data_IF_145823847761
#
_entry.id   IF_145823847761
#
_cell.length_a   1.000
_cell.length_b   1.000
_cell.length_c   1.000
_cell.angle_alpha   90.00
_cell.angle_beta   90.00
_cell.angle_gamma   90.00
#
_symmetry.space_group_name_H-M   'P 1'
#
loop_
_entity.id
_entity.type
_entity.pdbx_description
1 polymer ?
#
# COMPACT_ATOMS: atom_id res chain seq x y z
N UNK A 1 -2.63 -43.00 8.57
CA UNK A 1 -2.53 -41.18 8.22
C UNK A 1 -1.78 -40.58 9.87
N UNK A 2 -0.60 -40.02 9.24
CA UNK A 2 -0.06 -39.29 10.16
C UNK A 2 -0.87 -38.16 10.40
N UNK A 3 -0.97 -37.41 11.78
CA UNK A 3 -1.66 -36.33 11.80
C UNK A 3 -0.81 -34.92 11.50
N UNK A 4 -1.84 -34.05 10.89
CA UNK A 4 -0.94 -33.37 9.72
C UNK A 4 -1.15 -31.79 10.73
N UNK A 5 -2.25 -31.48 11.61
CA UNK A 5 -2.67 -30.86 12.89
C UNK A 5 -0.87 -31.19 13.79
N UNK A 6 -0.09 -31.94 14.26
CA UNK A 6 0.73 -32.03 14.85
C UNK A 6 1.53 -30.97 15.48
N UNK A 7 2.42 -30.28 14.15
CA UNK A 7 3.33 -29.45 14.31
C UNK A 7 2.47 -28.14 14.64
N UNK A 8 1.61 -27.94 13.95
CA UNK A 8 1.36 -26.58 14.33
C UNK A 8 -0.15 -26.43 15.66
N UNK A 9 -0.71 -27.91 16.64
CA UNK A 9 -0.50 -27.73 17.75
C UNK A 9 0.25 -27.41 18.93
N UNK A 10 1.59 -28.21 18.83
CA UNK A 10 2.36 -27.81 19.16
C UNK A 10 2.98 -26.59 19.62
N UNK A 11 2.93 -25.87 18.47
CA UNK A 11 3.14 -24.25 18.76
C UNK A 11 2.24 -23.71 19.41
N UNK A 12 1.04 -24.24 19.44
CA UNK A 12 -0.02 -23.19 20.28
C UNK A 12 0.00 -23.53 21.93
N UNK A 13 -0.80 -22.50 22.84
CA UNK A 13 -1.32 -22.82 23.86
C UNK A 13 -2.76 -22.08 24.19
N UNK A 14 -3.60 -23.08 24.07
CA UNK A 14 -4.94 -22.83 24.40
C UNK A 14 -5.30 -21.61 25.33
N UNK A 15 -4.68 -21.09 26.45
CA UNK A 15 -4.62 -20.59 27.63
C UNK A 15 -4.09 -19.08 27.29
N UNK A 16 -3.55 -19.38 26.25
CA UNK A 16 -2.66 -17.71 25.40
C UNK A 16 -2.87 -17.76 24.29
N UNK A 17 -3.73 -18.07 23.47
CA UNK A 17 -4.02 -17.31 22.21
C UNK A 17 -5.67 -17.82 21.80
N UNK A 18 -6.24 -16.87 21.49
CA UNK A 18 -7.98 -17.34 20.95
C UNK A 18 -7.54 -18.49 19.47
N UNK A 19 -6.44 -18.00 19.14
CA UNK A 19 -6.66 -19.74 17.92
C UNK A 19 -7.34 -20.86 17.96
N UNK A 20 -7.83 -21.47 17.02
CA UNK A 20 -8.91 -22.30 16.79
C UNK A 20 -7.54 -23.47 17.38
N UNK A 21 -8.11 -24.74 18.34
CA UNK A 21 -7.21 -25.49 18.53
C UNK A 21 -8.00 -26.90 18.79
N UNK A 22 -8.35 -27.42 17.38
CA UNK A 22 -9.47 -28.52 17.58
C UNK A 22 -8.28 -30.02 17.91
N UNK A 23 -9.26 -30.67 19.19
CA UNK A 23 -8.57 -32.30 19.50
C UNK A 23 -8.27 -32.91 18.07
N UNK A 24 -7.16 -33.79 18.77
CA UNK A 24 -6.60 -34.72 17.71
C UNK A 24 -7.56 -35.70 17.15
N UNK A 25 -8.29 -35.41 15.86
CA UNK A 25 -9.81 -35.94 15.57
C UNK A 25 -9.02 -36.88 14.87
N UNK A 26 -9.66 -38.31 14.61
CA UNK A 26 -9.02 -39.24 13.77
C UNK A 26 -10.41 -39.43 12.99
N UNK A 27 -10.90 -38.61 12.15
CA UNK A 27 -12.02 -38.97 11.22
C UNK A 27 -11.84 -38.03 9.92
N UNK A 28 -11.78 -38.91 8.73
CA UNK A 28 -12.60 -38.19 7.70
C UNK A 28 -13.52 -37.30 7.35
N UNK A 29 -13.21 -36.54 6.78
CA UNK A 29 -14.54 -36.08 5.69
C UNK A 29 -14.06 -36.02 4.48
N UNK A 30 -14.32 -36.98 3.43
CA UNK A 30 -14.02 -37.08 1.90
C UNK A 30 -14.81 -35.81 1.99
N UNK A 31 -15.35 -35.24 2.02
CA UNK A 31 -16.10 -33.64 0.96
C UNK A 31 -15.32 -32.72 1.18
N UNK A 32 -14.31 -32.53 0.18
CA UNK A 32 -13.71 -31.01 0.08
C UNK A 32 -14.36 -30.48 -0.39
N UNK A 33 -14.98 -29.19 0.14
CA UNK A 33 -14.95 -28.07 -0.82
C UNK A 33 -14.23 -26.67 -1.65
N UNK A 34 -13.05 -27.35 -1.43
CA UNK A 34 -11.42 -26.62 -2.17
C UNK A 34 -12.08 -25.10 -1.79
N UNK A 35 -11.92 -24.74 -0.52
CA UNK A 35 -12.14 -23.60 -0.25
C UNK A 35 -10.99 -22.79 0.28
N UNK A 36 -10.27 -21.54 -0.22
CA UNK A 36 -9.89 -20.90 0.37
C UNK A 36 -10.01 -19.78 1.17
N UNK A 37 -8.91 -19.24 2.05
CA UNK A 37 -9.16 -17.84 2.60
C UNK A 37 -7.27 -17.65 2.22
N UNK A 38 -7.61 -16.19 2.25
CA UNK A 38 -6.23 -15.25 2.51
C UNK A 38 -6.47 -14.09 3.66
N UNK A 39 -5.60 -14.41 4.27
CA UNK A 39 -5.50 -13.26 5.80
C UNK A 39 -4.52 -12.60 5.27
N UNK A 40 -4.45 -11.09 5.91
CA UNK A 40 -3.69 -10.09 6.17
C UNK A 40 -3.68 -10.55 7.40
N UNK A 41 -1.45 -10.34 7.60
CA UNK A 41 -1.10 -10.44 9.08
C UNK A 41 -0.26 -10.04 9.65
N UNK A 42 -0.26 -9.13 10.30
CA UNK A 42 0.12 -7.48 10.51
C UNK A 42 1.07 -8.29 11.76
N UNK A 43 1.82 -9.53 11.91
CA UNK A 43 2.75 -9.68 12.83
C UNK A 43 4.30 -8.85 12.98
N UNK A 44 5.61 -9.43 13.25
CA UNK A 44 6.69 -8.42 13.15
C UNK A 44 6.79 -7.61 11.81
N UNK A 45 6.02 -8.50 10.52
CA UNK A 45 6.03 -8.33 9.20
C UNK A 45 4.90 -8.23 8.59
N UNK A 46 3.94 -7.27 8.33
CA UNK A 46 3.05 -7.51 6.95
C UNK A 46 3.52 -8.51 6.01
N UNK A 47 2.31 -9.47 6.12
CA UNK A 47 2.48 -9.92 5.18
C UNK A 47 0.80 -11.08 4.48
N UNK A 48 0.69 -12.04 3.63
CA UNK A 48 -0.65 -12.68 3.73
C UNK A 48 -0.85 -14.19 3.72
N UNK A 49 -1.06 -14.90 4.05
CA UNK A 49 -1.42 -15.96 4.52
C UNK A 49 -2.56 -16.98 3.56
N UNK A 50 -2.18 -17.31 2.56
CA UNK A 50 -2.76 -18.37 1.60
C UNK A 50 -2.94 -19.56 2.15
N UNK A 51 -4.40 -19.65 2.03
CA UNK A 51 -4.55 -20.97 3.09
C UNK A 51 -5.85 -21.14 2.30
N UNK A 52 -5.37 -22.99 1.84
CA UNK A 52 -5.94 -24.15 0.42
C UNK A 52 -6.36 -24.88 1.55
N UNK A 53 -8.03 -25.24 1.83
CA UNK A 53 -8.63 -26.21 1.77
C UNK A 53 -8.19 -28.00 1.53
N UNK A 54 -7.66 -28.51 2.19
CA UNK A 54 -7.19 -29.86 1.18
C UNK A 54 -6.89 -31.17 2.42
N UNK A 55 -7.02 -32.09 2.17
CA UNK A 55 -6.91 -33.23 2.93
C UNK A 55 -7.84 -33.29 4.05
N UNK A 56 -8.35 -32.37 4.38
CA UNK A 56 -8.96 -31.84 6.00
C UNK A 56 -8.46 -30.88 6.92
N UNK A 57 -6.92 -30.31 5.72
CA UNK A 57 -5.96 -29.42 6.51
C UNK A 57 -6.16 -27.87 5.67
N UNK A 58 -5.64 -26.89 5.97
CA UNK A 58 -5.54 -25.55 5.53
C UNK A 58 -3.96 -25.64 5.28
N UNK A 59 -3.88 -26.35 3.60
CA UNK A 59 -2.23 -26.21 3.34
C UNK A 59 -2.02 -24.63 3.14
N UNK A 60 -0.80 -23.91 3.87
CA UNK A 60 -0.42 -22.65 4.16
C UNK A 60 0.28 -21.64 3.66
N UNK A 61 0.81 -20.92 3.14
CA UNK A 61 1.44 -20.23 2.64
C UNK A 61 1.46 -18.72 3.20
N UNK A 62 2.57 -18.53 3.89
CA UNK A 62 3.18 -16.57 4.03
C UNK A 62 3.44 -16.02 2.59
N UNK A 63 2.72 -14.94 2.33
CA UNK A 63 3.86 -14.66 0.94
C UNK A 63 3.20 -13.05 1.18
N UNK A 64 4.65 -12.57 1.25
CA UNK A 64 4.97 -11.52 1.99
C UNK A 64 4.40 -9.99 1.05
N UNK A 65 4.55 -10.03 0.01
CA UNK A 65 4.00 -9.39 -1.42
C UNK A 65 2.61 -9.80 -1.97
N UNK A 66 1.96 -10.49 -1.22
CA UNK A 66 0.67 -10.85 -1.48
C UNK A 66 0.67 -11.99 -2.90
N UNK A 67 -0.59 -12.20 -3.41
CA UNK A 67 -0.61 -12.76 -4.53
C UNK A 67 -0.13 -11.97 -6.48
N UNK A 68 0.91 -12.57 -7.09
CA UNK A 68 1.12 -11.54 -7.77
C UNK A 68 -0.28 -11.35 -9.01
N UNK A 69 -0.61 -10.29 -9.09
CA UNK A 69 -1.64 -9.53 -10.07
C UNK A 69 -1.22 -9.67 -11.57
N UNK A 70 0.08 -10.10 -11.79
CA UNK A 70 0.59 -10.38 -13.29
C UNK A 70 1.41 -11.63 -13.67
N UNK A 71 1.89 -11.87 -14.80
CA UNK A 71 2.73 -12.74 -14.87
C UNK A 71 3.95 -12.52 -15.19
N UNK A 72 4.72 -11.24 -14.91
CA UNK A 72 5.50 -10.31 -15.29
C UNK A 72 6.99 -10.83 -13.87
N UNK A 73 6.33 -11.39 -12.96
CA UNK A 73 6.96 -10.87 -11.75
C UNK A 73 5.96 -12.57 -10.25
N UNK A 74 7.45 -13.48 -9.90
CA UNK A 74 6.91 -14.15 -9.10
C UNK A 74 7.10 -13.77 -7.38
N UNK A 75 6.21 -13.95 -6.79
CA UNK A 75 6.22 -13.81 -5.37
C UNK A 75 6.97 -14.93 -4.52
N UNK A 76 7.13 -14.61 -3.32
CA UNK A 76 7.79 -15.78 -2.28
C UNK A 76 6.58 -16.11 -1.09
N UNK A 77 6.17 -17.07 -1.90
CA UNK A 77 5.56 -18.05 -0.80
C UNK A 77 5.56 -19.10 0.47
N UNK A 78 6.34 -18.55 1.36
CA UNK A 78 6.94 -19.13 2.38
C UNK A 78 5.92 -20.61 2.86
N UNK A 79 6.24 -21.84 2.71
CA UNK A 79 5.15 -23.07 3.14
C UNK A 79 5.16 -23.15 4.92
N UNK A 80 4.58 -22.68 5.28
CA UNK A 80 4.16 -22.49 7.31
C UNK A 80 3.54 -24.10 6.97
N UNK A 81 3.36 -24.25 8.43
CA UNK A 81 2.59 -25.89 9.27
C UNK A 81 0.92 -25.98 8.27
N UNK A 82 0.45 -26.97 8.41
CA UNK A 82 -0.77 -26.70 8.12
C UNK A 82 -1.73 -26.21 9.24
N UNK A 83 -2.84 -25.72 9.01
CA UNK A 83 -3.58 -25.25 9.81
C UNK A 83 -5.30 -25.75 9.93
N UNK A 84 -5.99 -25.65 11.04
CA UNK A 84 -7.19 -26.06 10.94
C UNK A 84 -7.86 -25.60 10.39
N UNK A 85 -9.42 -26.19 9.90
CA UNK A 85 -10.29 -25.60 9.17
C UNK A 85 -11.02 -24.38 9.36
N UNK A 86 -11.13 -24.33 10.75
CA UNK A 86 -11.42 -22.99 11.41
C UNK A 86 -10.74 -21.86 11.66
N UNK A 87 -9.29 -21.88 10.51
CA UNK A 87 -8.56 -20.30 10.01
C UNK A 87 -9.70 -20.00 9.13
N UNK A 88 -10.43 -20.65 7.91
CA UNK A 88 -11.07 -20.16 7.08
C UNK A 88 -12.08 -18.69 7.28
N UNK A 89 -12.83 -18.66 9.08
CA UNK A 89 -13.34 -17.74 9.40
C UNK A 89 -12.72 -16.81 10.58
N UNK A 90 -11.77 -17.27 10.99
CA UNK A 90 -10.82 -16.76 11.71
C UNK A 90 -9.80 -15.50 11.55
N UNK A 91 -10.45 -14.52 12.32
CA UNK A 91 -9.71 -13.18 12.44
C UNK A 91 -9.74 -12.22 13.84
N UNK A 92 -8.76 -11.95 13.84
CA UNK A 92 -8.58 -11.60 15.63
C UNK A 92 -6.89 -11.26 16.27
N UNK A 93 -6.58 -10.24 17.02
CA UNK A 93 -5.43 -9.77 17.59
C UNK A 93 -4.78 -11.41 18.49
N UNK A 94 -3.81 -11.73 17.75
CA UNK A 94 -3.29 -13.26 18.45
C UNK A 94 -2.17 -11.94 19.35
N UNK A 95 -1.86 -12.77 20.82
CA UNK A 95 -0.99 -11.79 21.65
C UNK A 95 0.09 -11.91 21.40
N UNK A 96 0.58 -10.51 22.26
CA UNK A 96 1.84 -10.27 21.71
C UNK A 96 3.11 -11.35 22.59
N UNK A 97 4.35 -12.24 21.92
CA UNK A 97 4.84 -13.40 22.02
C UNK A 97 4.72 -14.24 21.86
N UNK A 98 3.12 -15.22 21.83
CA UNK A 98 2.32 -15.69 21.11
C UNK A 98 3.20 -16.65 19.39
N UNK A 99 3.20 -17.41 19.24
CA UNK A 99 3.98 -17.73 17.66
C UNK A 99 2.91 -17.39 16.37
N UNK A 100 3.35 -16.40 15.84
CA UNK A 100 2.33 -15.52 15.03
C UNK A 100 1.68 -14.40 15.66
N UNK A 101 2.48 -13.95 16.56
CA UNK A 101 1.73 -12.90 17.51
C UNK A 101 1.27 -11.57 16.52
N UNK A 102 0.23 -10.47 16.57
CA UNK A 102 0.15 -9.65 15.39
C UNK A 102 -1.77 -9.89 15.03
N UNK A 103 -2.06 -8.17 14.74
CA UNK A 103 -3.27 -8.64 14.09
C UNK A 103 -3.73 -9.67 12.82
N UNK A 104 -4.96 -10.33 12.95
CA UNK A 104 -5.21 -11.01 11.68
C UNK A 104 -6.49 -10.47 11.39
N UNK A 105 -6.55 -10.57 9.90
CA UNK A 105 -8.14 -9.75 9.26
C UNK A 105 -8.02 -10.69 7.81
N UNK A 106 -9.30 -11.24 7.59
CA UNK A 106 -9.91 -11.52 6.14
C UNK A 106 -9.71 -11.07 5.20
N UNK A 107 -8.58 -11.06 4.15
CA UNK A 107 -8.49 -10.21 3.07
C UNK A 107 -9.50 -10.44 2.36
N UNK A 108 -9.67 -11.66 1.59
CA UNK A 108 -10.96 -12.56 1.09
C UNK A 108 -10.86 -14.09 1.17
N UNK A 109 -12.07 -14.80 0.62
CA UNK A 109 -12.31 -16.11 0.63
C UNK A 109 -13.19 -16.41 -0.41
N UNK A 110 -12.99 -17.80 -0.70
CA UNK A 110 -13.77 -18.42 -1.47
C UNK A 110 -13.56 -19.47 -1.86
N UNK A 111 -13.91 -20.31 -3.08
CA UNK A 111 -13.56 -21.67 -3.46
C UNK A 111 -12.30 -21.38 -4.61
N UNK A 112 -11.75 -22.86 -4.69
CA UNK A 112 -10.60 -23.11 -5.90
C UNK A 112 -10.48 -24.41 -6.89
N UNK A 113 -10.42 -24.38 -7.86
CA UNK A 113 -10.12 -25.34 -8.27
C UNK A 113 -8.98 -26.03 -8.47
N UNK A 114 -8.61 -27.28 -8.58
CA UNK A 114 -7.16 -27.75 -8.10
C UNK A 114 -7.16 -28.15 -9.86
N UNK A 115 -5.81 -27.49 -10.38
CA UNK A 115 -5.61 -28.18 -11.52
C UNK A 115 -4.23 -29.57 -11.70
N UNK A 116 -3.40 -29.17 -10.23
CA UNK A 116 -2.51 -29.81 -9.82
C UNK A 116 -2.36 -29.71 -9.06
N UNK A 117 -1.93 -30.95 -8.20
CA UNK A 117 -1.39 -30.87 -6.70
C UNK A 117 -0.60 -31.89 -6.67
N UNK A 118 1.31 -31.76 -6.28
CA UNK A 118 2.03 -32.06 -5.59
C UNK A 118 2.76 -31.47 -4.57
N UNK A 119 4.13 -32.83 -4.64
CA UNK A 119 5.02 -32.06 -2.94
C UNK A 119 5.78 -30.57 -3.25
N UNK A 120 5.71 -30.56 -4.65
CA UNK A 120 6.37 -29.79 -5.22
C UNK A 120 6.24 -28.62 -5.91
N UNK A 121 4.95 -28.95 -6.49
CA UNK A 121 3.94 -27.77 -7.27
C UNK A 121 2.76 -28.04 -6.60
N UNK A 122 1.59 -26.92 -6.66
CA UNK A 122 0.20 -27.09 -6.59
C UNK A 122 -0.40 -25.72 -7.63
N UNK A 123 -1.12 -26.18 -8.42
CA UNK A 123 -1.70 -24.73 -9.34
C UNK A 123 -3.12 -25.28 -8.90
N UNK A 124 -3.57 -24.12 -8.77
CA UNK A 124 -4.91 -23.89 -8.59
C UNK A 124 -5.99 -22.47 -9.00
N UNK A 125 -6.90 -22.35 -9.23
CA UNK A 125 -7.55 -21.09 -10.11
C UNK A 125 -8.38 -21.02 -9.22
N UNK A 126 -8.42 -19.85 -8.77
CA UNK A 126 -9.24 -19.15 -7.81
C UNK A 126 -10.29 -18.39 -7.77
N UNK A 127 -11.17 -18.40 -7.04
CA UNK A 127 -12.65 -17.88 -6.95
C UNK A 127 -12.85 -17.29 -5.78
N UNK A 128 -13.15 -15.89 -5.66
CA UNK A 128 -12.72 -14.99 -4.47
C UNK A 128 -13.61 -14.11 -5.18
N UNK A 129 -13.58 -12.91 -4.43
CA UNK A 129 -14.51 -11.41 -4.13
C UNK A 129 -13.47 -10.60 -4.66
N UNK A 130 -11.43 -10.66 -4.92
CA UNK A 130 -10.97 -10.15 -4.66
C UNK A 130 -10.17 -11.00 -5.44
N UNK A 131 -9.94 -11.86 -5.56
CA UNK A 131 -8.79 -13.12 -5.81
C UNK A 131 -9.27 -13.99 -6.90
N UNK A 132 -8.95 -13.93 -8.22
CA UNK A 132 -9.55 -14.35 -9.16
C UNK A 132 -8.38 -15.47 -9.89
N UNK A 133 -8.50 -16.09 -11.14
CA UNK A 133 -7.72 -16.98 -11.97
C UNK A 133 -6.68 -17.45 -11.36
N UNK A 134 -5.62 -18.64 -12.13
CA UNK A 134 -5.21 -19.20 -12.43
C UNK A 134 -3.28 -18.72 -11.91
N UNK A 135 -3.19 -19.54 -10.62
CA UNK A 135 -2.10 -19.56 -9.76
C UNK A 135 -1.21 -20.82 -9.67
N UNK A 136 0.23 -21.11 -9.78
CA UNK A 136 0.60 -21.99 -9.16
C UNK A 136 2.05 -21.68 -8.59
N UNK A 137 1.90 -22.47 -6.73
CA UNK A 137 2.93 -22.42 -6.31
C UNK A 137 4.03 -23.95 -6.61
N UNK A 138 5.23 -23.34 -6.28
CA UNK A 138 6.04 -24.02 -6.62
C UNK A 138 7.48 -24.00 -6.13
N UNK A 139 8.38 -24.87 -5.59
CA UNK A 139 9.48 -25.28 -5.12
C UNK A 139 10.46 -24.44 -6.02
N UNK A 140 11.47 -23.67 -5.66
CA UNK A 140 12.47 -23.09 -6.39
C UNK A 140 13.89 -23.90 -5.35
N UNK A 141 14.94 -24.56 -6.29
CA UNK A 141 15.67 -25.26 -5.35
C UNK A 141 16.38 -25.35 -3.98
N UNK A 142 15.96 -26.30 -3.22
CA UNK A 142 15.84 -26.31 -1.88
C UNK A 142 14.46 -26.34 -1.05
N UNK A 143 13.85 -25.57 -0.06
CA UNK A 143 12.84 -25.21 0.67
C UNK A 143 12.14 -24.08 0.53
N UNK A 144 12.64 -23.46 -0.91
CA UNK A 144 11.53 -22.26 -1.20
C UNK A 144 10.91 -22.22 -1.67
N UNK A 145 9.59 -22.20 -1.78
CA UNK A 145 8.32 -22.18 -2.61
C UNK A 145 7.88 -20.22 -2.54
N UNK A 146 7.96 -20.40 -4.37
CA UNK A 146 7.29 -19.43 -4.85
C UNK A 146 6.00 -19.51 -5.47
N UNK A 147 5.12 -18.37 -6.12
CA UNK A 147 3.84 -18.15 -6.25
C UNK A 147 3.92 -17.21 -8.02
N UNK A 148 3.25 -17.88 -8.63
CA UNK A 148 3.44 -16.97 -10.19
C UNK A 148 1.40 -16.77 -10.48
N UNK A 149 1.43 -15.75 -10.77
CA UNK A 149 -0.42 -15.67 -11.62
C UNK A 149 0.14 -16.93 -12.81
N UNK A 150 -0.84 -17.46 -13.71
CA UNK A 150 -0.54 -18.14 -14.96
C UNK A 150 -1.37 -17.32 -15.98
N UNK A 151 -2.58 -16.58 -15.54
CA UNK A 151 -3.05 -15.65 -16.62
C UNK A 151 -2.90 -14.66 -16.81
N UNK A 152 -3.26 -14.13 -17.57
CA UNK A 152 -2.74 -11.81 -18.25
C UNK A 152 -3.53 -10.96 -17.25
N UNK A 153 -2.93 -10.26 -16.97
CA UNK A 153 -4.20 -9.60 -16.06
C UNK A 153 -5.62 -8.86 -16.38
N UNK A 154 -6.27 -8.28 -15.92
CA UNK A 154 -7.85 -8.62 -15.63
C UNK A 154 -7.21 -6.94 -17.40
N UNK A 155 -8.74 -6.98 -18.27
CA UNK A 155 -8.03 -6.31 -19.04
C UNK A 155 -8.06 -4.54 -18.42
N UNK A 156 -7.80 -3.63 -18.79
CA UNK A 156 -7.65 -2.61 -18.46
C UNK A 156 -6.41 -2.49 -17.29
N UNK A 157 -5.83 -3.30 -16.75
CA UNK A 157 -5.05 -3.41 -15.83
C UNK A 157 -3.83 -3.14 -16.19
N UNK A 158 -2.92 -2.20 -15.63
CA UNK A 158 -1.40 -1.97 -15.75
C UNK A 158 -0.89 -1.72 -14.62
N UNK A 159 0.92 -2.15 -15.08
CA UNK A 159 1.45 -2.52 -13.95
C UNK A 159 1.88 -1.38 -13.16
N UNK A 160 2.29 -1.21 -11.89
CA UNK A 160 2.57 0.04 -11.02
C UNK A 160 3.76 0.58 -11.65
N UNK A 161 3.54 1.81 -12.37
CA UNK A 161 5.26 2.51 -12.67
C UNK A 161 6.54 2.29 -11.70
N UNK A 162 7.07 1.93 -12.73
CA UNK A 162 8.19 2.06 -11.44
C UNK A 162 9.15 3.27 -11.08
N UNK A 163 9.12 4.16 -11.83
CA UNK A 163 8.83 5.37 -11.47
C UNK A 163 8.07 6.80 -12.18
N UNK A 164 7.49 7.53 -11.63
CA UNK A 164 6.63 8.50 -12.13
C UNK A 164 8.01 10.16 -12.13
N UNK A 165 7.63 10.86 -12.98
CA UNK A 165 7.99 12.17 -13.10
C UNK A 165 7.17 13.19 -12.52
N UNK A 166 7.20 14.26 -11.80
CA UNK A 166 6.37 15.04 -11.19
C UNK A 166 5.77 15.73 -12.39
N UNK A 167 4.75 15.76 -12.31
CA UNK A 167 4.15 17.01 -13.29
C UNK A 167 4.11 18.62 -12.66
N UNK A 168 4.63 19.80 -13.48
CA UNK A 168 5.27 21.14 -12.74
C UNK A 168 4.21 21.88 -13.24
N UNK A 169 4.11 22.95 -12.34
CA UNK A 169 3.52 24.04 -12.20
C UNK A 169 4.05 24.77 -13.18
N UNK A 170 3.43 25.84 -14.03
CA UNK A 170 3.58 27.24 -14.58
C UNK A 170 3.77 28.15 -13.67
N UNK A 171 4.59 29.26 -13.72
CA UNK A 171 4.71 30.29 -13.09
C UNK A 171 3.44 31.23 -13.46
N UNK A 172 2.36 31.95 -12.67
CA UNK A 172 1.49 32.87 -12.97
C UNK A 172 1.62 33.86 -12.05
N UNK A 173 1.66 35.40 -13.09
CA UNK A 173 1.43 36.84 -11.70
C UNK A 173 -0.02 36.70 -11.41
N UNK A 174 -0.92 36.11 -11.53
CA UNK A 174 -2.35 36.20 -10.46
C UNK A 174 -3.03 34.98 -10.44
N UNK A 175 -4.20 34.74 -10.20
CA UNK A 175 -5.05 33.72 -9.96
C UNK A 175 -5.76 33.82 -11.53
N UNK A 176 -6.30 32.48 -12.27
CA UNK A 176 -6.91 32.34 -13.11
C UNK A 176 -8.25 33.17 -13.61
N UNK A 177 -8.83 33.61 -14.36
CA UNK A 177 -9.97 34.54 -14.40
C UNK A 177 -11.39 33.90 -14.13
N UNK A 178 -11.94 32.29 -14.78
CA UNK A 178 -12.13 31.19 -14.99
C UNK A 178 -12.14 30.37 -13.47
N UNK A 179 -12.32 31.23 -12.49
CA UNK A 179 -11.53 30.45 -11.39
C UNK A 179 -12.66 29.04 -10.79
N UNK A 180 -14.10 29.02 -11.11
CA UNK A 180 -14.90 27.83 -11.03
C UNK A 180 -13.83 26.65 -11.98
N UNK A 181 -13.11 26.78 -12.64
CA UNK A 181 -12.88 25.60 -13.51
C UNK A 181 -11.21 25.04 -12.95
N UNK A 182 -10.97 25.77 -11.66
CA UNK A 182 -9.62 25.36 -10.72
C UNK A 182 -9.65 24.87 -9.53
N UNK A 183 -9.15 24.11 -9.36
CA UNK A 183 -8.86 23.45 -7.88
C UNK A 183 -7.57 24.38 -7.33
N UNK A 184 -7.42 24.93 -5.48
CA UNK A 184 -6.42 25.86 -5.38
C UNK A 184 -5.92 24.92 -4.42
N UNK A 185 -4.71 24.55 -4.19
CA UNK A 185 -3.80 24.04 -3.10
C UNK A 185 -3.09 24.88 -2.52
N UNK A 186 -2.65 24.70 -1.58
CA UNK A 186 -1.54 25.37 -0.51
C UNK A 186 -0.39 25.00 -1.14
N UNK A 187 1.19 25.94 -1.53
CA UNK A 187 2.00 25.57 -2.00
C UNK A 187 2.82 25.79 -0.29
N UNK A 188 3.09 24.23 0.15
CA UNK A 188 3.94 24.64 1.30
C UNK A 188 5.52 24.64 1.32
N UNK A 189 6.02 24.10 0.44
CA UNK A 189 7.40 24.61 0.14
C UNK A 189 8.43 23.40 0.71
N UNK A 190 7.67 22.50 0.69
CA UNK A 190 8.38 21.18 1.31
C UNK A 190 9.32 20.05 0.32
N UNK A 191 9.73 19.48 0.34
CA UNK A 191 10.83 18.30 -0.89
C UNK A 191 9.43 17.68 -1.63
N UNK A 192 9.41 17.66 -2.99
CA UNK A 192 8.49 16.77 -3.60
C UNK A 192 9.01 15.10 -3.56
N UNK A 193 8.02 14.32 -3.26
CA UNK A 193 8.33 12.99 -3.13
C UNK A 193 6.94 12.36 -3.91
N UNK A 194 7.07 11.58 -4.50
CA UNK A 194 6.47 10.28 -4.87
C UNK A 194 6.55 9.28 -3.65
N UNK A 195 5.22 8.86 -3.62
CA UNK A 195 5.26 7.58 -2.71
C UNK A 195 4.38 6.23 -3.70
N UNK A 196 5.15 5.31 -3.64
CA UNK A 196 4.76 3.62 -4.04
C UNK A 196 4.51 2.86 -2.80
N UNK A 197 2.92 2.31 -3.09
CA UNK A 197 2.62 1.61 -1.93
C UNK A 197 2.08 0.06 -2.43
N UNK A 198 2.86 -0.85 -2.07
CA UNK A 198 2.55 -1.40 -2.72
C UNK A 198 2.86 -3.34 -1.64
N UNK A 199 2.28 -4.03 -1.58
CA UNK A 199 2.16 -5.40 -0.50
C UNK A 199 2.28 -4.73 0.75
N UNK A 200 1.98 -3.24 1.36
CA UNK A 200 1.81 -2.96 2.46
C UNK A 200 3.05 -2.47 2.75
N UNK A 201 4.09 -2.17 1.76
CA UNK A 201 5.83 -1.06 2.00
C UNK A 201 5.60 0.01 0.99
N UNK A 202 6.15 0.56 1.51
CA UNK A 202 6.14 2.15 1.07
C UNK A 202 7.66 2.38 0.31
N UNK A 203 7.59 2.82 -1.04
CA UNK A 203 8.79 3.53 -1.15
C UNK A 203 8.55 4.63 -1.82
N UNK A 204 9.70 5.55 -1.88
CA UNK A 204 9.66 7.39 -1.65
C UNK A 204 11.26 7.47 -2.61
N UNK A 205 10.54 8.19 -3.49
CA UNK A 205 11.45 8.81 -4.55
C UNK A 205 10.92 10.21 -4.27
N UNK A 206 12.38 11.33 -4.67
CA UNK A 206 12.05 12.49 -5.08
C UNK A 206 11.91 12.89 -6.05
N UNK A 207 12.07 13.65 -6.61
CA UNK A 207 11.44 14.75 -7.96
C UNK A 207 12.22 14.19 -9.22
N UNK A 208 13.38 14.18 -8.91
CA UNK A 208 14.82 13.24 -9.81
C UNK A 208 14.72 11.60 -10.00
N UNK A 209 13.88 11.37 -9.30
CA UNK A 209 13.27 9.62 -9.23
C UNK A 209 14.48 8.85 -8.45
N UNK A 210 15.03 9.33 -7.42
CA UNK A 210 15.89 8.59 -6.49
C UNK A 210 15.27 7.99 -5.07
N UNK A 211 15.55 7.05 -4.78
CA UNK A 211 15.50 6.00 -3.95
C UNK A 211 15.49 7.32 -2.54
N UNK A 212 14.42 7.95 -1.65
CA UNK A 212 14.97 8.24 -0.55
C UNK A 212 13.75 7.93 0.90
N UNK A 213 13.88 6.21 0.64
CA UNK A 213 12.95 6.13 1.28
C UNK A 213 13.75 5.55 3.10
N UNK A 214 15.08 5.61 3.09
CA UNK A 214 15.70 5.30 3.94
C UNK A 214 15.84 6.57 5.22
N UNK A 215 15.66 7.73 3.93
CA UNK A 215 15.39 8.81 4.87
C UNK A 215 14.44 9.31 5.94
N UNK A 216 13.68 8.79 5.47
CA UNK A 216 11.50 9.03 6.35
C UNK A 216 11.28 7.91 7.02
N UNK A 217 11.97 7.40 7.86
CA UNK A 217 11.70 6.01 8.34
C UNK A 217 10.29 6.02 9.46
N UNK A 218 9.35 7.30 9.34
CA UNK A 218 8.63 7.71 10.07
C UNK A 218 7.30 7.61 8.78
N UNK A 219 7.09 7.76 7.97
CA UNK A 219 6.77 7.23 6.81
C UNK A 219 6.34 5.84 6.52
N UNK A 220 6.89 5.31 6.50
CA UNK A 220 6.68 3.66 6.34
C UNK A 220 5.91 3.17 6.48
N UNK A 221 5.00 3.76 8.28
CA UNK A 221 3.90 2.90 8.05
C UNK A 221 2.47 3.31 7.62
N UNK A 222 2.88 4.40 6.73
CA UNK A 222 1.27 4.34 5.24
C UNK A 222 1.45 3.18 4.68
N UNK A 223 2.77 2.39 4.10
CA UNK A 223 2.25 0.59 3.98
C UNK A 223 1.06 0.01 4.20
N UNK A 224 1.56 -0.22 5.68
CA UNK A 224 0.35 -1.02 6.21
C UNK A 224 -0.80 -0.70 6.85
N UNK A 225 -0.53 1.06 6.84
CA UNK A 225 -2.30 1.39 6.57
C UNK A 225 -2.78 1.59 5.80
N UNK A 226 -2.36 1.48 4.45
CA UNK A 226 -2.65 1.85 3.51
C UNK A 226 -3.19 -0.26 2.85
N UNK A 227 -2.75 -0.80 3.03
CA UNK A 227 -3.03 -2.68 2.77
C UNK A 227 -4.37 -2.85 3.29
N UNK A 228 -4.81 -3.14 2.31
CA UNK A 228 -4.16 -4.13 0.82
C UNK A 228 -3.95 -3.25 -0.32
N UNK A 229 -4.59 -2.45 0.14
CA UNK A 229 -4.74 -1.34 -1.16
C UNK A 229 -3.08 -0.63 -2.06
N UNK A 230 -2.90 -0.66 -3.16
CA UNK A 230 -1.98 -0.26 -3.95
C UNK A 230 -1.95 0.80 -4.36
N UNK A 231 -1.04 2.04 -4.38
CA UNK A 231 -1.50 3.15 -4.94
C UNK A 231 -0.04 3.79 -5.29
N UNK A 232 0.38 4.69 -6.36
CA UNK A 232 1.10 5.71 -6.58
C UNK A 232 0.78 7.00 -5.75
N UNK A 233 0.96 7.86 -5.26
CA UNK A 233 0.68 8.58 -4.73
C UNK A 233 1.80 10.18 -5.26
N UNK A 234 1.48 11.18 -5.27
CA UNK A 234 1.46 12.80 -5.64
C UNK A 234 1.79 13.72 -4.08
N UNK A 235 2.91 14.08 -3.79
CA UNK A 235 3.01 15.30 -2.68
C UNK A 235 4.60 15.48 -2.13
N UNK A 236 4.34 16.32 -1.00
CA UNK A 236 5.68 16.64 -0.67
C UNK A 236 5.62 16.44 1.08
N UNK A 237 6.99 16.12 1.20
CA UNK A 237 7.68 16.36 3.07
C UNK A 237 7.95 17.63 3.21
N UNK A 238 7.37 18.04 4.25
CA UNK A 238 7.29 18.97 5.13
C UNK A 238 7.73 19.21 6.64
N UNK A 239 8.88 19.63 6.55
CA UNK A 239 9.05 20.04 8.19
C UNK A 239 8.11 21.38 8.74
N UNK A 240 8.45 21.03 9.84
CA UNK A 240 7.96 22.27 10.77
C UNK A 240 8.54 22.96 12.09
N UNK A 241 8.55 23.98 12.13
CA UNK A 241 9.02 24.79 13.15
C UNK A 241 7.65 25.32 14.06
N UNK A 242 7.39 24.62 15.33
CA UNK A 242 5.92 24.82 15.23
C UNK A 242 5.15 24.32 14.76
N UNK A 243 4.17 25.31 14.39
CA UNK A 243 2.74 25.63 13.49
C UNK A 243 3.30 25.49 12.03
N UNK A 244 4.84 26.48 11.95
CA UNK A 244 4.35 26.73 10.25
C UNK A 244 6.06 26.04 9.84
N UNK A 245 5.59 26.01 8.43
CA UNK A 245 6.63 25.31 7.72
C UNK A 245 7.99 25.73 7.73
N UNK A 246 9.01 25.18 7.46
CA UNK A 246 10.00 25.79 8.07
C UNK A 246 10.86 24.64 6.73
N UNK A 247 10.89 25.07 5.86
CA UNK A 247 11.72 24.16 4.17
C UNK A 247 12.97 24.04 4.89
N UNK A 248 13.89 24.67 5.14
CA UNK A 248 15.60 24.75 5.55
C UNK A 248 15.69 23.60 6.65
N UNK A 249 14.55 23.10 7.67
CA UNK A 249 14.77 21.54 8.62
C UNK A 249 15.32 20.84 7.28
N UNK A 250 14.44 20.61 6.16
CA UNK A 250 15.09 19.49 5.21
C UNK A 250 16.15 18.76 4.86
N UNK A 251 17.05 20.23 5.02
CA UNK A 251 18.47 20.30 4.29
C UNK A 251 19.47 18.73 5.91
N UNK A 252 18.70 18.86 7.33
CA UNK A 252 19.13 18.26 8.01
C UNK A 252 18.36 16.34 7.88
N UNK A 253 17.48 16.48 6.59
CA UNK A 253 16.96 14.93 6.63
C UNK A 253 17.22 14.22 5.16
N UNK A 254 18.34 14.84 4.86
CA UNK A 254 19.12 14.17 3.74
C UNK A 254 19.95 13.24 3.93
N UNK A 255 20.36 11.60 3.29
CA UNK A 255 21.52 11.60 3.44
C UNK A 255 21.88 10.61 4.80
N UNK A 256 21.32 9.64 5.39
CA UNK A 256 21.64 10.05 6.38
C UNK A 256 22.72 8.36 6.57
N UNK A 257 23.56 8.77 7.07
CA UNK A 257 24.63 7.41 6.55
C UNK A 257 23.89 5.46 7.16
N UNK A 258 23.22 5.56 8.22
CA UNK A 258 22.48 4.34 8.60
C UNK A 258 21.19 4.65 8.81
N UNK A 259 20.45 3.58 9.58
CA UNK A 259 19.09 3.58 10.02
C UNK A 259 19.21 4.09 11.14
N UNK A 260 19.90 3.90 11.69
CA UNK A 260 19.79 5.22 13.69
C UNK A 260 20.25 6.28 13.68
N UNK A 261 21.00 6.79 12.45
CA UNK A 261 21.18 8.57 11.89
C UNK A 261 19.89 8.95 11.62
N UNK A 262 19.20 7.75 10.68
CA UNK A 262 17.91 8.49 9.57
C UNK A 262 16.76 8.64 11.34
N UNK A 263 16.77 7.73 11.97
CA UNK A 263 16.16 7.54 13.41
C UNK A 263 16.02 8.85 14.20
N UNK A 264 16.98 9.24 14.42
CA UNK A 264 17.96 10.13 15.30
C UNK A 264 17.49 11.37 14.60
N UNK A 265 17.66 11.95 13.23
CA UNK A 265 17.00 12.86 12.56
C UNK A 265 15.77 13.02 12.12
N UNK A 266 14.79 11.58 12.36
CA UNK A 266 13.37 11.99 12.70
C UNK A 266 12.62 12.93 13.82
N UNK A 267 13.50 12.57 14.65
CA UNK A 267 13.20 12.98 16.32
C UNK A 267 13.60 13.98 16.26
N UNK A 268 15.01 14.58 16.14
CA UNK A 268 15.73 15.87 15.51
C UNK A 268 14.31 17.04 14.95
N UNK A 269 13.98 16.53 13.85
CA UNK A 269 13.31 17.13 12.60
C UNK A 269 11.82 16.60 11.99
N UNK A 270 10.53 16.14 12.99
CA UNK A 270 9.94 15.21 12.45
C UNK A 270 9.14 16.31 11.44
N UNK A 271 8.57 15.48 10.22
CA UNK A 271 8.04 15.66 8.72
C UNK A 271 6.64 15.17 8.88
N UNK A 272 5.84 15.80 8.09
CA UNK A 272 4.67 15.51 7.57
C UNK A 272 4.53 15.45 5.93
N UNK A 273 4.44 14.19 5.38
CA UNK A 273 4.09 13.87 3.86
C UNK A 273 2.19 14.30 3.64
N UNK A 274 2.61 15.42 2.84
CA UNK A 274 1.18 16.01 2.44
C UNK A 274 0.63 15.62 1.04
N UNK A 275 0.11 14.42 0.60
CA UNK A 275 -0.30 13.86 -0.08
C UNK A 275 -1.67 15.16 -1.39
N UNK A 276 -1.01 15.37 -2.36
CA UNK A 276 -2.38 15.97 -3.00
C UNK A 276 -2.65 15.13 -4.36
N UNK A 277 -1.81 14.45 -4.82
CA UNK A 277 -2.46 13.77 -6.14
C UNK A 277 -2.18 12.11 -5.89
N UNK A 278 -2.89 11.37 -6.57
CA UNK A 278 -3.44 9.90 -6.60
C UNK A 278 -2.92 9.33 -8.42
N UNK A 279 -1.76 8.96 -8.51
CA UNK A 279 -1.09 8.83 -10.30
C UNK A 279 -1.55 7.51 -10.38
N UNK A 280 -1.69 6.49 -9.74
CA UNK A 280 -1.95 5.12 -9.83
C UNK A 280 -2.96 4.45 -8.94
N UNK A 281 -3.43 3.66 -9.16
CA UNK A 281 -3.97 2.84 -7.98
C UNK A 281 -5.36 1.78 -8.50
N UNK A 282 -4.60 0.08 -8.17
CA UNK A 282 -5.11 -1.19 -7.74
C UNK A 282 -4.60 -1.08 -9.57
N UNK A 283 -4.35 -1.15 -9.97
CA UNK A 283 -3.93 -1.52 -11.37
C UNK A 283 -4.56 -0.70 -12.60
N UNK A 284 -4.66 0.52 -12.06
CA UNK A 284 -5.02 1.78 -12.88
C UNK A 284 -4.51 3.45 -12.91
N UNK A 285 -3.91 2.88 -13.92
CA UNK A 285 -2.98 4.53 -14.50
C UNK A 285 -4.47 5.24 -14.29
N UNK A 286 -4.19 6.52 -13.73
CA UNK A 286 -5.29 7.92 -13.20
C UNK A 286 -4.44 9.03 -13.48
N UNK A 287 -3.53 9.14 -14.10
CA UNK A 287 -2.81 9.98 -14.90
C UNK A 287 -3.49 10.46 -16.49
N UNK A 288 -3.43 9.86 -17.46
CA UNK A 288 -4.50 10.19 -18.70
C UNK A 288 -5.58 10.39 -18.77
N UNK A 289 -6.62 9.53 -18.10
CA UNK A 289 -7.93 9.50 -18.47
C UNK A 289 -8.97 9.89 -17.32
N UNK A 290 -8.40 10.49 -16.57
CA UNK A 290 -9.21 10.39 -15.14
C UNK A 290 -8.45 12.11 -14.31
N UNK A 291 -9.59 13.09 -14.48
CA UNK A 291 -9.41 14.25 -14.73
C UNK A 291 -9.09 14.45 -13.02
N UNK A 292 -8.23 15.44 -12.99
CA UNK A 292 -7.89 16.02 -11.78
C UNK A 292 -9.02 16.24 -10.67
N UNK A 293 -10.24 16.63 -10.64
CA UNK A 293 -11.26 16.32 -9.61
C UNK A 293 -11.26 15.21 -9.26
N UNK A 294 -11.85 13.89 -10.47
CA UNK A 294 -12.08 12.80 -9.64
C UNK A 294 -10.63 11.91 -9.14
N UNK A 295 -9.11 12.53 -9.70
CA UNK A 295 -8.42 12.11 -8.76
C UNK A 295 -8.04 12.51 -7.44
N UNK A 296 -8.68 13.95 -7.09
CA UNK A 296 -8.92 13.91 -5.70
C UNK A 296 -10.08 13.59 -4.97
N UNK A 297 -10.84 13.12 -5.79
CA UNK A 297 -12.01 12.31 -5.13
C UNK A 297 -11.79 10.74 -4.73
N UNK A 298 -10.87 10.22 -5.50
CA UNK A 298 -10.35 8.83 -5.29
C UNK A 298 -9.56 8.58 -4.27
N UNK A 299 -8.24 10.19 -4.16
CA UNK A 299 -7.40 10.70 -3.59
C UNK A 299 -8.03 10.73 -1.81
N UNK A 300 -9.37 11.50 -1.55
CA UNK A 300 -9.86 11.69 -0.25
C UNK A 300 -10.18 10.23 -0.17
N UNK A 301 -11.16 9.11 -0.86
CA UNK A 301 -11.82 8.04 -0.76
C UNK A 301 -10.43 6.69 0.18
N UNK A 302 -9.08 7.28 0.03
CA UNK A 302 -8.05 6.75 0.97
C UNK A 302 -8.27 7.06 2.22
N UNK A 303 -8.78 8.22 2.53
CA UNK A 303 -8.97 8.45 3.77
C UNK A 303 -7.38 8.62 4.76
N UNK A 304 -6.67 9.17 4.04
CA UNK A 304 -5.32 9.10 4.36
C UNK A 304 -4.69 10.69 5.38
N UNK A 305 -5.13 9.74 6.52
CA UNK A 305 -4.83 10.43 8.04
C UNK A 305 -3.97 9.38 8.65
N UNK A 306 -3.05 10.37 8.95
CA UNK A 306 -1.89 9.41 10.20
C UNK A 306 -1.19 10.51 10.68
N UNK A 307 -0.03 10.04 11.63
CA UNK A 307 0.43 10.33 12.57
C UNK A 307 1.85 11.88 11.61
N UNK A 308 2.03 10.80 10.68
CA UNK A 308 2.90 11.83 9.73
C UNK A 308 3.14 11.44 8.42
N UNK A 309 1.34 11.57 7.61
CA UNK A 309 0.80 11.79 6.43
C UNK A 309 -0.56 12.07 6.63
N UNK A 310 -0.99 13.31 5.78
CA UNK A 310 -2.45 13.33 5.29
C UNK A 310 -2.37 13.97 4.32
N UNK A 311 -4.34 13.88 3.70
CA UNK A 311 -4.64 14.70 2.19
C UNK A 311 -5.28 15.74 2.95
N UNK A 312 -4.16 16.90 2.59
CA UNK A 312 -4.31 18.56 3.00
C UNK A 312 -5.84 19.14 1.68
N UNK A 313 -6.38 19.79 2.02
CA UNK A 313 -7.68 20.59 1.67
C UNK A 313 -7.30 20.97 0.36
N UNK A 314 -8.14 20.39 -0.52
CA UNK A 314 -8.32 21.67 -1.83
C UNK A 314 -9.70 22.29 -2.01
N UNK A 315 -9.45 23.68 -2.57
CA UNK A 315 -10.53 24.49 -2.61
C UNK A 315 -10.96 24.49 -4.13
N UNK A 316 -12.31 24.19 -4.84
CA UNK A 316 -12.77 24.21 -6.20
C UNK A 316 -13.24 25.85 -6.00
N UNK A 317 -12.76 26.70 -6.63
CA UNK A 317 -12.98 27.62 -6.95
C UNK A 317 -12.67 28.35 -5.81
N UNK A 318 -12.40 29.97 -5.13
CA UNK A 318 -12.51 30.66 -4.22
C UNK A 318 -10.84 30.57 -4.32
N UNK A 319 -10.15 30.91 -5.38
CA UNK A 319 -8.93 31.36 -5.42
C UNK A 319 -8.40 32.26 -4.64
N UNK A 320 -8.93 33.29 -4.22
CA UNK A 320 -8.55 34.33 -3.43
C UNK A 320 -8.81 34.12 -2.28
N UNK A 321 -9.71 33.86 -1.66
CA UNK A 321 -9.56 32.97 -0.39
C UNK A 321 -8.63 31.94 -0.23
N UNK A 322 -8.30 31.00 -0.88
CA UNK A 322 -6.80 29.96 -0.75
C UNK A 322 -5.38 31.15 -0.18
N UNK A 323 -5.60 32.22 -1.46
CA UNK A 323 -4.55 32.58 -1.49
C UNK A 323 -3.96 33.83 -0.69
N UNK A 324 -5.31 34.40 -0.41
CA UNK A 324 -5.55 34.99 1.61
C UNK A 324 -4.58 34.14 2.67
N UNK A 325 -5.50 32.75 2.07
CA UNK A 325 -5.18 31.77 3.55
C UNK A 325 -3.69 31.91 3.55
N UNK A 326 -3.21 31.21 2.18
CA UNK A 326 -1.48 31.27 2.04
C UNK A 326 -0.51 32.50 2.92
N UNK A 327 -1.17 33.29 2.51
CA UNK A 327 -0.76 34.99 3.07
C UNK A 327 -0.44 34.78 4.71
N UNK A 328 -1.78 34.98 5.38
CA UNK A 328 -2.11 34.94 6.74
C UNK A 328 -1.43 33.40 7.36
N UNK A 329 -0.69 32.63 6.82
CA UNK A 329 0.23 31.45 6.83
C UNK A 329 1.39 31.73 6.74
N UNK A 330 1.87 32.45 6.13
CA UNK A 330 3.29 32.96 5.38
C UNK A 330 3.74 31.53 4.73
N UNK A 331 2.74 31.06 3.93
CA UNK A 331 3.31 29.98 3.17
C UNK A 331 3.96 30.73 1.73
N UNK A 332 4.08 30.34 1.02
CA UNK A 332 4.88 30.95 -0.76
C UNK A 332 3.87 31.13 -1.32
N UNK A 333 2.83 30.46 -1.32
CA UNK A 333 1.57 30.83 -2.36
C UNK A 333 0.22 29.92 -2.02
N UNK A 334 0.05 29.87 -3.76
CA UNK A 334 -1.03 28.29 -4.00
C UNK A 334 -0.34 27.81 -5.45
N UNK A 335 -0.69 26.48 -5.67
CA UNK A 335 -1.30 26.44 -6.79
C UNK A 335 -2.51 25.51 -7.39
N UNK A 336 -3.15 26.87 -8.48
CA UNK A 336 -3.97 26.65 -9.07
C UNK A 336 -4.48 25.45 -10.16
N UNK A 337 -4.58 24.15 -10.24
CA UNK A 337 -4.87 23.03 -11.03
C UNK A 337 -6.33 22.98 -11.94
N UNK A 338 -6.16 23.02 -12.89
CA UNK A 338 -7.20 22.98 -13.74
C UNK A 338 -7.90 22.07 -13.31
N UNK A 339 -9.42 21.72 -13.16
CA UNK A 339 -10.26 20.40 -12.43
C UNK A 339 -10.40 19.41 -13.28
N UNK A 340 -10.84 19.70 -14.94
CA UNK A 340 -10.65 18.84 -16.02
C UNK A 340 -9.65 18.42 -16.60
N UNK A 341 -8.34 18.37 -15.92
CA UNK A 341 -7.17 18.15 -16.35
C UNK A 341 -6.27 16.78 -16.15
N UNK A 342 -5.92 15.97 -17.35
CA UNK A 342 -5.02 14.62 -17.24
C UNK A 342 -3.48 15.40 -15.90
N UNK A 343 -3.13 14.31 -15.48
CA UNK A 343 -1.74 15.06 -14.64
C UNK A 343 -0.87 14.15 -16.13
N UNK A 344 -0.13 15.06 -16.33
CA UNK A 344 1.08 15.34 -17.51
C UNK A 344 2.66 14.62 -16.96
N UNK A 345 2.82 13.69 -16.80
CA UNK A 345 4.54 13.13 -16.12
C UNK A 345 5.90 14.28 -17.13
N UNK A 346 6.31 15.02 -15.76
CA UNK A 346 7.47 15.38 -16.44
C UNK A 346 7.38 16.87 -17.01
N UNK A 347 6.06 17.43 -17.21
CA UNK A 347 5.50 18.23 -18.04
C UNK A 347 5.37 19.81 -17.19
N UNK A 348 6.40 20.60 -17.79
CA UNK A 348 5.75 21.42 -17.14
C UNK A 348 4.51 22.48 -17.91
N UNK A 349 3.34 22.81 -17.39
CA UNK A 349 1.92 23.04 -17.90
C UNK A 349 1.58 23.98 -17.98
N UNK A 350 0.36 24.52 -18.36
CA UNK A 350 -0.59 25.64 -17.60
C UNK A 350 -1.48 25.51 -17.07
N UNK A 351 -1.57 23.98 -17.18
CA UNK A 351 -2.99 22.98 -16.13
C UNK A 351 -2.87 23.19 -14.62
N UNK A 352 -1.35 23.88 -14.45
CA UNK A 352 -0.96 23.75 -13.10
C UNK A 352 -0.35 24.79 -13.40
N UNK A 353 -0.42 26.23 -12.59
CA UNK A 353 -0.17 27.66 -11.69
C UNK A 353 0.24 27.56 -10.69
N UNK A 354 1.41 27.84 -10.58
CA UNK A 354 2.36 28.01 -9.25
C UNK A 354 1.70 29.66 -9.36
N UNK A 355 1.22 30.49 -7.57
CA UNK A 355 0.78 31.67 -7.93
C UNK A 355 1.36 32.37 -6.98
N UNK A 356 1.84 33.24 -6.47
CA UNK A 356 2.59 33.52 -5.14
C UNK A 356 1.12 34.21 -4.27
N UNK A 357 1.66 34.66 -2.65
CA UNK A 357 0.86 34.76 -1.84
C UNK A 357 0.67 36.78 -2.24
N UNK A 358 2.02 37.07 -2.21
CA UNK A 358 2.16 38.44 -2.47
C UNK A 358 1.16 39.23 -3.45
#
# INVERSE_FOLDING_TARGET
MTDRLDDYRRKRDARRTPEPIPPAIRTTSTVTTNRFVIQQHHARSLHWDVRLEHDGVLVSFAVPRGLPRDQARNNLAKHTEDHPLEYLDFAGEIPAGEYGGGRMTIHDRGTYETDKWRDDEIGVTFHGERTTGRYVFFQTGGRDWMVRRMDPAEPGWEPMPEVVAPMLATRAAGLPADDADWGYEMRWGGRRVTAYISGGRSRLTDADGVDVTSWYPEIRPIGPALAPVEAVLDGEIVAFDGARPAPELLDRRTAPKDSAAARRAAERTPVQFLVYDLLWLEGHSTMELVRYSERRELLDGLALAGDHWQTPPFFAGGGEFAREAARAQGLPGVVAKRLDSPYLPGRRSRLWLAVAAD
#
